data_IF_430538830234
#
_entry.id   IF_430538830234
#
_cell.length_a   1.000
_cell.length_b   1.000
_cell.length_c   1.000
_cell.angle_alpha   90.00
_cell.angle_beta   90.00
_cell.angle_gamma   90.00
#
_symmetry.space_group_name_H-M   'P 1'
#
loop_
_entity.id
_entity.type
_entity.pdbx_description
1 polymer ?
#
# COMPACT_ATOMS: atom_id res chain seq x y z
N UNK A 1 -13.32 2.92 13.84
CA UNK A 1 -12.19 3.19 12.81
C UNK A 1 -12.99 3.41 11.63
N UNK A 2 -12.22 4.35 11.01
CA UNK A 2 -12.76 5.36 9.40
C UNK A 2 -12.39 3.78 8.96
N UNK A 3 -13.19 3.49 7.93
CA UNK A 3 -13.01 2.42 6.82
C UNK A 3 -11.59 3.16 5.86
N UNK A 4 -10.75 2.31 5.53
CA UNK A 4 -9.44 2.88 4.66
C UNK A 4 -10.18 2.75 3.15
N UNK A 5 -9.35 4.04 2.36
CA UNK A 5 -9.90 4.39 1.37
C UNK A 5 -9.69 3.48 0.22
N UNK A 6 -8.55 2.84 0.61
CA UNK A 6 -8.11 1.53 -0.08
C UNK A 6 -8.34 0.36 -0.09
N UNK A 7 -8.96 -0.31 -1.62
CA UNK A 7 -9.13 -1.48 -1.43
C UNK A 7 -7.95 -2.04 -2.30
N UNK A 8 -7.29 -3.17 -1.23
CA UNK A 8 -6.96 -4.12 -1.44
C UNK A 8 -7.42 -5.32 -2.23
N UNK A 9 -6.96 -5.72 -3.30
CA UNK A 9 -7.30 -6.81 -4.25
C UNK A 9 -5.89 -7.96 -4.34
N UNK A 10 -6.05 -8.95 -3.83
CA UNK A 10 -5.32 -10.06 -3.47
C UNK A 10 -5.17 -10.92 -5.06
N UNK A 11 -3.48 -10.89 -5.43
CA UNK A 11 -3.52 -11.55 -6.98
C UNK A 11 -4.09 -12.67 -6.69
N UNK A 12 -4.28 -13.24 -8.02
CA UNK A 12 -4.68 -15.10 -8.34
C UNK A 12 -3.70 -15.17 -9.40
N UNK A 13 -3.04 -16.59 -9.61
CA UNK A 13 -2.53 -16.79 -10.85
C UNK A 13 -3.53 -18.59 -10.45
N UNK A 14 -3.83 -18.43 -12.07
CA UNK A 14 -4.93 -19.72 -12.25
C UNK A 14 -6.10 -20.16 -11.48
N UNK A 15 -6.40 -19.18 -10.81
CA UNK A 15 -7.57 -19.18 -9.79
C UNK A 15 -6.74 -19.29 -8.13
N UNK A 16 -5.39 -19.73 -7.99
CA UNK A 16 -4.62 -19.69 -7.02
C UNK A 16 -4.51 -18.57 -6.28
N UNK A 17 -5.05 -18.03 -4.96
CA UNK A 17 -4.09 -16.23 -4.20
C UNK A 17 -2.78 -16.99 -4.23
N UNK A 18 -2.00 -15.64 -4.28
CA UNK A 18 -0.69 -15.75 -4.23
C UNK A 18 -0.85 -14.29 -2.89
N UNK A 19 0.71 -14.77 -2.81
CA UNK A 19 1.31 -13.75 -1.20
C UNK A 19 1.57 -12.11 -1.73
N UNK A 20 0.77 -11.66 -2.49
CA UNK A 20 0.72 -10.12 -3.19
C UNK A 20 -0.62 -9.62 -3.02
N UNK A 21 -0.92 -8.91 -2.59
CA UNK A 21 -2.51 -7.33 -2.63
C UNK A 21 -1.52 -6.01 -3.39
N UNK A 22 -3.06 -5.79 -4.29
CA UNK A 22 -2.61 -4.80 -4.93
C UNK A 22 -3.75 -3.36 -4.24
N UNK A 23 -3.07 -2.65 -3.88
CA UNK A 23 -4.05 -1.46 -3.35
C UNK A 23 -4.24 -0.40 -4.03
N UNK A 24 -5.71 0.13 -4.45
CA UNK A 24 -6.15 0.59 -5.23
C UNK A 24 -7.29 1.94 -4.37
N UNK A 25 -6.98 3.46 -5.30
CA UNK A 25 -8.01 3.93 -4.71
C UNK A 25 -8.95 4.74 -5.90
N UNK A 26 -10.15 4.23 -5.97
CA UNK A 26 -10.63 4.67 -7.52
C UNK A 26 -10.13 3.72 -8.60
N UNK A 27 -9.79 4.06 -9.66
CA UNK A 27 -8.83 3.99 -10.47
C UNK A 27 -7.02 3.69 -10.47
N UNK A 28 -6.96 4.68 -9.39
CA UNK A 28 -5.25 4.57 -9.41
C UNK A 28 -4.70 3.65 -8.44
N UNK A 29 -4.11 2.72 -8.56
CA UNK A 29 -3.17 2.19 -8.13
C UNK A 29 -2.21 2.84 -7.12
N UNK A 30 -2.31 2.35 -5.62
CA UNK A 30 -1.45 3.89 -4.66
C UNK A 30 -0.29 2.54 -4.61
N UNK A 31 -0.29 1.27 -4.30
CA UNK A 31 0.72 0.71 -3.73
C UNK A 31 0.16 -1.33 -4.09
N UNK A 32 1.50 -1.91 -3.36
CA UNK A 32 1.63 -3.06 -3.79
C UNK A 32 2.00 -3.57 -2.12
N UNK A 33 1.54 -4.39 -1.70
CA UNK A 33 2.17 -5.28 -0.76
C UNK A 33 2.35 -6.87 -0.91
N UNK A 34 3.64 -7.58 -0.73
CA UNK A 34 4.15 -8.72 -0.88
C UNK A 34 4.88 -9.85 -0.08
N UNK A 35 4.58 -10.94 0.10
CA UNK A 35 5.39 -11.77 0.78
C UNK A 35 6.70 -12.10 -0.13
N UNK A 36 8.42 -11.57 1.02
CA UNK A 36 9.61 -12.13 0.81
C UNK A 36 9.74 -12.91 1.37
N UNK A 37 9.85 -14.14 0.50
CA UNK A 37 10.07 -15.13 0.76
C UNK A 37 11.78 -15.61 1.80
N UNK A 38 12.56 -14.78 1.14
CA UNK A 38 14.19 -15.03 1.61
C UNK A 38 14.35 -14.01 2.79
N UNK A 39 13.46 -13.06 3.33
CA UNK A 39 13.43 -12.23 4.65
C UNK A 39 12.26 -12.44 5.45
N UNK A 40 11.05 -13.50 5.09
CA UNK A 40 9.91 -13.97 5.91
C UNK A 40 9.62 -12.79 6.20
N UNK A 41 9.19 -11.50 5.59
CA UNK A 41 8.76 -10.43 5.57
C UNK A 41 7.56 -10.37 4.70
N UNK A 42 6.03 -9.07 5.18
CA UNK A 42 6.01 -8.58 4.14
C UNK A 42 6.74 -6.78 3.98
N UNK A 43 6.79 -7.11 2.61
CA UNK A 43 6.91 -5.36 2.21
C UNK A 43 5.97 -5.34 1.94
N UNK A 44 5.73 -3.72 1.50
CA UNK A 44 5.04 -2.83 0.75
C UNK A 44 6.12 -1.75 -0.02
N UNK A 45 5.26 -1.53 -1.43
CA UNK A 45 5.91 -0.12 -1.94
C UNK A 45 4.67 0.48 -2.42
N UNK A 46 5.09 1.62 -3.28
CA UNK A 46 4.45 2.77 -4.03
C UNK A 46 4.98 2.78 -5.11
N UNK A 47 4.22 2.73 -6.21
CA UNK A 47 4.49 3.73 -7.62
C UNK A 47 4.10 4.89 -7.82
N UNK A 48 3.91 5.80 -6.60
CA UNK A 48 3.47 7.29 -6.75
C UNK A 48 4.84 7.89 -5.74
N UNK A 49 5.55 6.88 -5.92
CA UNK A 49 7.08 7.78 -5.13
C UNK A 49 7.95 6.33 -5.10
N UNK A 50 9.62 6.35 -6.00
CA UNK A 50 10.41 5.19 -6.07
C UNK A 50 10.78 4.99 -4.55
N UNK A 51 11.16 5.92 -3.54
CA UNK A 51 11.84 5.64 -2.30
C UNK A 51 10.94 5.06 -1.15
N UNK A 52 9.33 4.92 -2.09
CA UNK A 52 8.56 4.58 -1.04
C UNK A 52 8.47 2.97 -0.56
N UNK A 53 9.17 2.72 0.34
CA UNK A 53 8.90 1.42 0.91
C UNK A 53 9.25 0.98 2.44
N UNK A 54 8.77 -0.10 2.49
CA UNK A 54 8.57 -0.60 3.83
C UNK A 54 8.48 -2.25 4.46
N UNK A 55 8.17 -2.71 5.41
CA UNK A 55 8.31 -3.84 5.89
C UNK A 55 7.28 -3.98 7.42
N UNK A 56 6.53 -5.63 7.23
CA UNK A 56 6.02 -5.95 8.32
C UNK A 56 5.99 -7.26 8.48
N UNK A 57 5.61 -7.80 9.91
CA UNK A 57 5.71 -9.36 10.36
C UNK A 57 4.84 -10.11 9.36
N UNK A 58 3.38 -9.40 9.27
CA UNK A 58 2.56 -10.12 8.33
C UNK A 58 1.54 -9.36 7.33
N UNK A 59 0.43 -9.20 6.60
CA UNK A 59 0.07 -8.55 5.64
C UNK A 59 -0.29 -7.73 6.29
N UNK A 60 -1.19 -7.62 6.99
CA UNK A 60 -2.41 -6.25 7.66
C UNK A 60 -1.48 -5.45 7.87
N UNK A 61 -0.39 -6.11 8.65
CA UNK A 61 0.76 -4.70 9.59
C UNK A 61 1.58 -4.03 7.76
N UNK A 62 1.68 -4.62 7.02
CA UNK A 62 2.19 -4.34 5.66
C UNK A 62 1.27 -2.85 5.14
N UNK A 63 -0.14 -3.26 5.12
CA UNK A 63 -0.97 -2.73 4.51
C UNK A 63 -1.18 -1.29 5.46
N UNK A 64 -1.00 -1.30 6.84
CA UNK A 64 -1.29 -0.26 7.46
C UNK A 64 0.03 0.54 7.63
N UNK A 65 1.19 -0.19 7.44
CA UNK A 65 2.41 0.64 7.26
C UNK A 65 2.50 1.37 6.03
N UNK A 66 2.14 1.46 4.93
CA UNK A 66 1.56 1.52 3.17
C UNK A 66 0.48 2.61 3.68
N UNK A 67 -0.29 3.00 4.49
CA UNK A 67 -1.60 3.62 4.39
C UNK A 67 -0.84 4.59 5.79
N UNK A 68 -0.39 4.50 6.41
CA UNK A 68 0.61 5.57 7.42
C UNK A 68 1.47 6.13 6.63
N UNK A 69 2.16 5.72 5.61
CA UNK A 69 3.02 6.68 4.74
C UNK A 69 2.22 6.70 3.88
N UNK A 70 1.17 6.70 3.04
CA UNK A 70 0.48 7.25 1.94
C UNK A 70 0.22 8.85 2.85
N UNK A 71 -0.71 8.67 3.86
CA UNK A 71 -1.26 9.99 4.54
C UNK A 71 -0.39 10.48 4.78
N UNK A 72 0.58 10.46 5.53
CA UNK A 72 1.80 11.37 5.94
C UNK A 72 2.26 12.08 4.17
N UNK A 73 2.46 11.26 3.50
CA UNK A 73 3.18 11.37 1.82
C UNK A 73 1.83 12.50 1.07
N UNK A 74 1.06 12.55 1.33
CA UNK A 74 -0.39 12.95 0.66
C UNK A 74 -0.61 14.31 1.47
N UNK A 75 0.12 14.67 2.86
CA UNK A 75 0.35 15.58 3.36
C UNK A 75 0.97 16.89 3.16
N UNK A 76 2.07 16.51 2.20
CA UNK A 76 2.64 17.34 1.61
C UNK A 76 2.16 18.21 0.29
N UNK A 77 1.02 17.94 -0.26
CA UNK A 77 0.30 18.07 -0.93
C UNK A 77 -1.02 19.04 -0.67
N UNK A 78 -1.27 19.08 0.41
CA UNK A 78 -2.28 19.89 0.79
C UNK A 78 -2.19 21.33 0.77
N UNK A 79 -1.05 21.77 0.94
CA UNK A 79 -0.79 23.70 0.42
C UNK A 79 -1.43 23.42 -0.91
N UNK A 80 -1.36 23.06 -1.57
CA UNK A 80 -2.22 22.68 -3.26
C UNK A 80 -3.80 23.21 -3.30
N UNK A 81 -4.17 22.42 -2.40
CA UNK A 81 -5.68 22.05 -2.52
C UNK A 81 -6.32 23.04 -1.46
N UNK A 82 -5.91 23.89 -0.59
CA UNK A 82 -6.21 24.39 0.06
C UNK A 82 -6.20 25.96 -0.32
N UNK A 83 -7.32 26.86 -0.24
CA UNK A 83 -7.46 28.29 -0.62
C UNK A 83 -6.52 28.80 0.55
N UNK A 84 -5.77 30.01 -0.41
CA UNK A 84 -5.12 30.84 0.14
C UNK A 84 -5.95 32.36 1.08
#
# INVERSE_FOLDING_TARGET
MASSPIAWTQARSAGVPMQRFTGHVGAVEVGLVEYDGSNRLWTWWSPLAEAAWGHAQDAEGAQRGFEAWLREWLENFRPFFEPA
#
